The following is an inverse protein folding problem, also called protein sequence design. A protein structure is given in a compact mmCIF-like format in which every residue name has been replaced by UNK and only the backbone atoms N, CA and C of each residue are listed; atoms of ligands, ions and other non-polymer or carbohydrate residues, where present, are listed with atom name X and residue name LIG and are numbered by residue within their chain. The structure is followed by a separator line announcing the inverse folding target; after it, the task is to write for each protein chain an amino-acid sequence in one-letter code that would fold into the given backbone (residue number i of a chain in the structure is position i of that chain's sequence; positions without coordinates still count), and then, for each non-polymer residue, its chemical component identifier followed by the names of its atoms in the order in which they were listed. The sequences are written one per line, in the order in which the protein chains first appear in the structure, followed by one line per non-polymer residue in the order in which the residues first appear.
data_IF_252071134273
#
_entry.id   IF_252071134273
#
_cell.length_a   1.000
_cell.length_b   1.000
_cell.length_c   1.000
_cell.angle_alpha   90.00
_cell.angle_beta   90.00
_cell.angle_gamma   90.00
#
_symmetry.space_group_name_H-M   'P 1'
#
loop_
_entity.id
_entity.type
_entity.pdbx_description
1 polymer ?
#
# COMPACT_ATOMS: atom_id res chain seq x y z
N UNK A 1 -6.51 11.69 6.49
CA UNK A 1 -6.10 10.04 5.55
C UNK A 1 -6.98 9.68 4.68
N UNK A 2 -6.84 9.50 3.43
CA UNK A 2 -8.10 8.74 2.46
C UNK A 2 -7.69 7.48 2.61
N UNK A 3 -8.30 6.89 2.20
CA UNK A 3 -8.52 4.96 2.16
C UNK A 3 -9.29 4.32 0.86
N UNK A 4 -8.73 3.60 -0.01
CA UNK A 4 -9.42 3.20 -1.33
C UNK A 4 -9.16 1.73 -0.82
N UNK A 5 -10.57 1.55 -1.68
CA UNK A 5 -10.51 -0.21 -1.45
C UNK A 5 -9.71 -0.36 -3.57
N UNK A 6 -8.88 -1.71 -2.99
CA UNK A 6 -7.76 -1.71 -4.47
C UNK A 6 -7.99 -3.31 -4.53
N UNK A 7 -7.70 -3.06 -5.61
CA UNK A 7 -7.61 -4.89 -6.22
C UNK A 7 -5.85 -5.57 -6.45
N UNK A 8 -5.90 -6.67 -6.36
CA UNK A 8 -4.74 -7.13 -6.82
C UNK A 8 -3.98 -6.98 -8.08
N UNK A 9 -4.43 -6.38 -9.07
CA UNK A 9 -4.36 -5.99 -10.26
C UNK A 9 -3.87 -4.59 -10.08
N UNK A 10 -3.98 -3.90 -9.02
CA UNK A 10 -3.60 -2.95 -9.24
C UNK A 10 -2.37 -2.67 -8.12
N UNK A 11 -1.90 -3.91 -6.96
CA UNK A 11 -1.05 -4.13 -6.49
C UNK A 11 0.28 -4.52 -8.02
N UNK A 12 -0.29 -5.65 -9.00
CA UNK A 12 0.85 -5.57 -9.52
C UNK A 12 1.43 -4.86 -10.42
N UNK A 13 0.63 -3.65 -10.58
CA UNK A 13 0.76 -2.83 -11.25
C UNK A 13 1.71 -1.82 -10.51
N UNK A 14 1.53 -1.76 -9.49
CA UNK A 14 2.00 -0.97 -8.83
C UNK A 14 3.95 -1.96 -8.29
N UNK A 15 4.00 -2.83 -8.36
CA UNK A 15 4.77 -3.28 -8.21
C UNK A 15 5.71 -3.19 -9.24
N UNK A 16 5.16 -3.73 -10.38
CA UNK A 16 5.49 -3.19 -12.07
C UNK A 16 6.32 -1.86 -12.07
N UNK A 17 5.47 -0.58 -11.59
CA UNK A 17 5.88 1.00 -11.61
C UNK A 17 7.34 1.12 -10.78
N UNK A 18 7.07 0.15 -9.51
CA UNK A 18 8.20 0.38 -8.64
C UNK A 18 9.64 0.04 -8.93
N UNK A 19 9.37 -1.08 -9.25
CA UNK A 19 10.65 -2.21 -10.26
C UNK A 19 11.47 -1.21 -11.51
N UNK A 20 10.08 -0.79 -12.12
CA UNK A 20 10.71 -0.10 -13.59
C UNK A 20 11.06 1.86 -12.92
N UNK A 21 11.17 2.23 -12.06
CA UNK A 21 11.06 3.15 -11.75
C UNK A 21 12.39 3.23 -10.72
N UNK A 22 12.51 2.37 -9.92
CA UNK A 22 13.64 2.33 -8.60
C UNK A 22 12.93 2.68 -7.52
N UNK A 23 11.82 2.43 -7.72
CA UNK A 23 11.03 2.99 -6.80
C UNK A 23 10.82 1.59 -5.37
N UNK A 24 11.69 1.93 -3.81
CA UNK A 24 11.85 1.16 -2.81
C UNK A 24 10.17 0.61 -2.41
N UNK A 25 10.14 -0.12 -2.13
CA UNK A 25 8.79 -1.27 -1.20
C UNK A 25 9.20 -2.34 -0.16
N UNK A 26 8.64 -2.74 0.58
CA UNK A 26 8.70 -3.67 1.50
C UNK A 26 6.86 -4.45 1.52
N UNK A 27 7.43 -6.04 1.48
CA UNK A 27 6.02 -6.58 1.31
C UNK A 27 6.63 -7.58 3.01
N UNK A 28 5.23 -7.77 3.26
CA UNK A 28 5.12 -8.50 5.01
C UNK A 28 3.67 -9.20 4.68
N UNK A 29 4.08 -10.40 4.67
CA UNK A 29 3.35 -11.38 5.03
C UNK A 29 1.76 -11.00 5.44
N UNK A 30 0.94 -11.37 5.12
CA UNK A 30 -0.52 -11.41 5.13
C UNK A 30 -1.13 -12.90 5.55
N UNK A 31 -2.60 -12.70 5.51
CA UNK A 31 -3.11 -13.72 6.34
C UNK A 31 -4.07 -14.45 5.13
N UNK A 32 -4.60 -13.75 4.35
CA UNK A 32 -5.43 -13.82 3.04
C UNK A 32 -4.59 -12.98 1.89
N UNK A 33 -3.99 -12.14 2.33
CA UNK A 33 -3.18 -11.45 1.05
C UNK A 33 -2.51 -10.94 1.70
N UNK A 34 -1.07 -10.64 1.17
CA UNK A 34 0.03 -9.09 1.20
C UNK A 34 -0.25 -7.72 1.74
N UNK A 35 0.53 -7.62 2.62
CA UNK A 35 0.65 -6.14 2.57
C UNK A 35 1.50 -5.50 2.36
N UNK A 36 1.91 -4.50 2.06
CA UNK A 36 2.41 -3.11 1.01
C UNK A 36 2.76 -1.97 1.33
N UNK A 37 3.85 -1.83 1.57
CA UNK A 37 4.31 0.09 1.94
C UNK A 37 5.70 0.10 0.59
N UNK A 38 4.94 0.97 0.10
CA UNK A 38 5.49 1.73 -0.83
C UNK A 38 6.57 3.01 -0.28
N UNK A 39 7.70 3.59 -0.50
CA UNK A 39 8.57 4.54 -0.72
C UNK A 39 9.03 5.56 -1.31
N UNK A 40 9.15 7.15 -1.31
CA UNK A 40 9.25 8.13 -2.29
C UNK A 40 8.07 8.00 -3.31
N UNK A 41 6.96 7.57 -3.04
CA UNK A 41 6.02 7.24 -4.20
C UNK A 41 5.46 8.67 -5.02
N UNK A 42 5.73 10.15 -5.03
CA UNK A 42 5.74 11.64 -5.04
C UNK A 42 5.44 11.60 -6.51
N UNK A 43 6.31 10.54 -6.95
CA UNK A 43 6.52 10.56 -8.72
C UNK A 43 5.44 9.22 -9.15
N UNK A 44 4.69 8.77 -8.36
CA UNK A 44 2.71 8.09 -8.93
C UNK A 44 2.25 9.26 -8.45
N UNK A 45 1.25 9.10 -9.98
CA UNK A 45 -0.11 10.13 -10.03
C UNK A 45 -1.12 8.45 -9.82
N UNK A 46 -1.68 8.35 -8.94
CA UNK A 46 -2.65 7.73 -9.02
C UNK A 46 -3.95 8.40 -8.73
N UNK A 47 -4.81 8.48 -9.82
CA UNK A 47 -6.20 9.12 -9.85
C UNK A 47 -6.96 8.82 -8.50
N UNK A 48 -7.24 10.31 -8.17
CA UNK A 48 -7.99 10.17 -6.59
C UNK A 48 -7.60 10.00 -5.45
N UNK A 49 -6.34 9.67 -5.34
CA UNK A 49 -5.49 9.83 -4.61
C UNK A 49 -4.44 10.78 -4.59
N UNK A 50 -4.04 11.64 -5.31
CA UNK A 50 -3.17 12.63 -5.41
C UNK A 50 -1.48 12.12 -5.30
N UNK A 51 -0.60 12.83 -5.24
CA UNK A 51 0.33 12.84 -5.03
C UNK A 51 0.50 12.55 -3.70
N UNK A 52 1.42 11.50 -2.73
CA UNK A 52 1.75 11.25 -2.02
C UNK A 52 3.56 10.33 -1.37
N UNK A 53 3.78 10.62 -0.64
CA UNK A 53 5.24 9.82 -0.24
C UNK A 53 5.53 8.80 0.07
N UNK A 54 4.19 8.31 0.86
CA UNK A 54 4.30 6.95 0.93
C UNK A 54 2.82 6.48 0.61
N UNK A 55 2.81 4.97 0.68
CA UNK A 55 1.26 3.97 0.03
C UNK A 55 1.54 2.81 0.85
N UNK A 56 0.84 3.08 1.75
CA UNK A 56 0.51 1.64 2.20
C UNK A 56 -0.47 0.60 1.89
N UNK A 57 -0.62 -0.22 1.22
CA UNK A 57 -1.49 -1.54 0.88
C UNK A 57 -1.61 -2.56 2.00
N UNK A 58 -2.76 -2.62 2.77
CA UNK A 58 -3.12 -3.72 3.55
C UNK A 58 -4.30 -4.22 3.55
N UNK A 59 -3.89 -5.75 3.94
CA UNK A 59 -5.41 -6.50 3.95
C UNK A 59 -6.17 -5.76 5.19
N UNK A 60 -7.81 -5.96 5.00
CA UNK A 60 -8.56 -5.48 5.47
C UNK A 60 -10.07 -6.66 5.62
N UNK A 61 -10.23 -7.37 7.05
CA UNK A 61 -11.18 -7.91 7.20
C UNK A 61 -12.32 -7.55 7.01
N UNK A 62 -13.25 -7.93 5.43
CA UNK A 62 -14.50 -7.42 5.35
C UNK A 62 -15.28 -8.98 6.93
N UNK A 63 -14.74 -10.00 6.55
CA UNK A 63 -15.22 -11.03 7.81
C UNK A 63 -13.90 -12.26 7.75
N UNK A 64 -14.51 -13.30 8.47
CA UNK A 64 -13.60 -14.11 8.53
C UNK A 64 -12.91 -15.06 7.15
N UNK A 65 -13.54 -14.87 6.50
CA UNK A 65 -13.18 -15.79 5.67
C UNK A 65 -12.87 -14.91 4.26
N UNK A 66 -13.25 -13.36 4.05
CA UNK A 66 -12.84 -12.70 3.19
C UNK A 66 -11.99 -11.16 3.50
N UNK A 67 -11.35 -11.01 2.97
CA UNK A 67 -10.53 -9.62 2.90
C UNK A 67 -10.97 -9.01 1.75
N UNK A 68 -10.38 -7.63 2.04
CA UNK A 68 -10.17 -6.54 0.73
C UNK A 68 -9.03 -5.67 1.11
N UNK A 69 -8.54 -5.34 0.02
CA UNK A 69 -7.31 -4.40 -0.01
C UNK A 69 -7.43 -2.77 -0.01
N UNK A 70 -6.89 -2.10 1.39
CA UNK A 70 -7.75 -0.89 1.65
C UNK A 70 -5.49 -0.18 1.32
N UNK A 71 -5.81 0.92 0.22
CA UNK A 71 -4.97 1.71 0.30
C UNK A 71 -4.76 2.79 1.05
N UNK A 72 -3.89 3.49 1.94
CA UNK A 72 -3.68 4.44 2.40
C UNK A 72 -2.31 5.20 1.85
N UNK A 73 -2.70 6.68 1.21
CA UNK A 73 -1.74 7.37 1.07
C UNK A 73 -1.80 8.27 2.15
N UNK A 74 -0.26 8.72 2.22
CA UNK A 74 0.54 9.47 3.68
C UNK A 74 0.92 10.15 3.22
N UNK A 75 1.85 11.00 3.34
CA UNK A 75 3.14 11.95 3.82
C UNK A 75 3.86 11.98 5.12
N UNK A 76 3.20 11.19 6.22
CA UNK A 76 3.69 10.92 7.45
C UNK A 76 4.42 9.79 7.51
N UNK A 77 5.71 9.81 8.08
CA UNK A 77 6.69 9.19 8.09
C UNK A 77 6.24 8.27 9.20
N UNK A 78 5.21 8.60 10.53
CA UNK A 78 4.80 8.15 11.53
C UNK A 78 3.88 7.13 11.39
N UNK A 79 3.38 7.42 10.11
CA UNK A 79 1.79 6.53 9.37
C UNK A 79 2.70 5.09 9.47
N UNK A 80 3.77 5.62 8.78
CA UNK A 80 4.39 4.17 8.20
C UNK A 80 5.27 3.35 8.89
N UNK A 81 5.67 3.70 9.93
CA UNK A 81 6.76 3.07 11.55
C UNK A 81 4.84 2.70 11.95
N UNK A 82 4.02 3.11 12.15
CA UNK A 82 3.20 2.10 12.85
C UNK A 82 2.92 1.22 12.34
N UNK A 83 2.24 1.27 10.28
CA UNK A 83 2.19 0.51 10.04
C UNK A 83 3.23 -0.79 9.77
N UNK A 84 5.02 -0.74 9.91
CA UNK A 84 5.33 -1.81 10.07
C UNK A 84 5.63 -2.27 10.95
N UNK A 85 5.40 -1.25 12.48
CA UNK A 85 5.74 -1.98 13.66
C UNK A 85 4.01 -2.91 13.72
N UNK A 86 3.24 -3.20 12.66
CA UNK A 86 1.67 -4.01 12.79
C UNK A 86 1.82 -5.00 11.93
N UNK A 87 2.52 -5.13 11.11
CA UNK A 87 3.15 -5.80 9.90
C UNK A 87 3.61 -6.95 10.26
N UNK A 88 4.58 -6.49 11.71
CA UNK A 88 5.48 -7.80 11.72
C UNK A 88 5.27 -8.50 13.00
#
# INVERSE_FOLDING_TARGET
MNKFTVTNEFINQMIEIANNQGIDYNMFEGSLTDNFIFYDTERIKITEVGQSKYLIIKENFVNTWTSELELIATNEISTVEKYEEIFI
#
